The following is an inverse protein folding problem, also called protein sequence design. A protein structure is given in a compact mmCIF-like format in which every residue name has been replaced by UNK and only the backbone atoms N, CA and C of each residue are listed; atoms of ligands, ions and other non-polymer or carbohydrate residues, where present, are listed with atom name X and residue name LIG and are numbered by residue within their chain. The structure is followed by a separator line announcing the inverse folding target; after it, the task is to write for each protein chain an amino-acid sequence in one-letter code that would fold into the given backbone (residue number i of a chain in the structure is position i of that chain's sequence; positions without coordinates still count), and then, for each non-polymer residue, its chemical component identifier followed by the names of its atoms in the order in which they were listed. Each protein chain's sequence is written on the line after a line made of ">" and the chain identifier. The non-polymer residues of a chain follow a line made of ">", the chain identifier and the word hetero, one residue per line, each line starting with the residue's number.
data_IF_525145213166
#
_entry.id   IF_525145213166
#
_cell.length_a   1.000
_cell.length_b   1.000
_cell.length_c   1.000
_cell.angle_alpha   90.00
_cell.angle_beta   90.00
_cell.angle_gamma   90.00
#
_symmetry.space_group_name_H-M   'P 1'
#
loop_
_entity.id
_entity.type
_entity.pdbx_description
1 polymer ?
#
# COMPACT_ATOMS: atom_id res chain seq x y z
N UNK A 1 29.49 19.32 -37.70
CA UNK A 1 28.96 20.11 -38.60
C UNK A 1 27.57 20.67 -38.15
N UNK A 2 26.93 21.72 -38.43
CA UNK A 2 28.31 22.97 -38.65
C UNK A 2 28.02 23.98 -37.65
N UNK A 3 28.65 25.01 -37.58
CA UNK A 3 29.30 26.08 -36.65
C UNK A 3 29.10 27.41 -36.95
N UNK A 4 29.29 28.89 -36.32
CA UNK A 4 28.78 28.76 -34.64
C UNK A 4 27.94 30.20 -34.82
N UNK A 5 27.05 30.48 -33.82
CA UNK A 5 26.13 31.59 -33.28
C UNK A 5 26.87 32.66 -32.72
N UNK A 6 26.52 34.14 -32.59
CA UNK A 6 26.76 34.95 -32.09
C UNK A 6 25.12 36.17 -31.98
N UNK A 7 25.10 37.21 -31.50
CA UNK A 7 25.52 38.16 -30.61
C UNK A 7 24.76 38.54 -29.20
N UNK A 8 25.80 38.51 -28.19
CA UNK A 8 25.89 39.55 -26.99
C UNK A 8 26.12 40.91 -27.29
N UNK A 9 25.91 41.87 -26.93
CA UNK A 9 26.68 42.79 -25.87
C UNK A 9 25.99 43.17 -24.19
N UNK A 10 26.31 43.16 -23.47
CA UNK A 10 26.06 44.29 -22.18
C UNK A 10 24.64 44.49 -21.55
N UNK A 11 24.76 44.65 -20.16
CA UNK A 11 25.63 44.66 -19.23
C UNK A 11 24.69 44.86 -18.01
N UNK A 12 25.36 43.81 -16.91
CA UNK A 12 25.66 43.65 -15.61
C UNK A 12 25.10 44.56 -14.28
N UNK A 13 25.59 43.74 -13.46
CA UNK A 13 25.42 43.77 -12.38
C UNK A 13 23.79 43.39 -11.34
N UNK A 14 23.98 42.69 -10.26
CA UNK A 14 22.86 42.24 -9.36
C UNK A 14 23.03 43.48 -8.29
N UNK A 15 21.61 43.72 -7.22
CA UNK A 15 21.20 43.85 -6.38
C UNK A 15 20.55 42.83 -5.60
N UNK A 16 20.29 42.15 -4.75
CA UNK A 16 19.22 41.42 -3.83
C UNK A 16 18.26 42.12 -3.14
N UNK A 17 17.30 42.70 -3.11
CA UNK A 17 16.29 42.89 -2.32
C UNK A 17 15.15 41.53 -2.20
N UNK A 18 14.78 41.71 -1.14
CA UNK A 18 13.77 40.37 -0.49
C UNK A 18 12.86 41.27 0.35
N UNK A 19 11.23 40.76 0.89
CA UNK A 19 10.11 40.96 0.48
C UNK A 19 9.69 41.96 -0.90
N UNK A 20 8.35 41.43 -1.69
CA UNK A 20 6.86 41.45 -0.98
C UNK A 20 6.04 40.88 -1.61
N UNK A 21 4.54 40.57 -1.08
CA UNK A 21 3.81 39.58 -1.71
C UNK A 21 3.34 40.05 -3.34
N UNK A 22 2.61 38.78 -4.03
CA UNK A 22 1.86 38.64 -4.80
C UNK A 22 1.21 37.47 -5.22
N UNK A 23 0.20 36.74 -5.48
CA UNK A 23 -0.21 35.92 -6.03
C UNK A 23 0.47 34.29 -7.18
N UNK A 24 -0.30 34.02 -6.47
CA UNK A 24 -0.10 32.46 -7.30
C UNK A 24 -0.94 31.55 -6.94
N UNK A 25 -2.52 31.89 -6.82
CA UNK A 25 -3.53 31.24 -6.81
C UNK A 25 -3.48 29.86 -7.67
N UNK A 26 -2.69 28.50 -6.56
CA UNK A 26 -3.28 26.96 -6.39
C UNK A 26 -4.69 27.06 -6.75
N UNK A 27 -5.58 26.90 -8.02
CA UNK A 27 -7.21 26.85 -7.94
C UNK A 27 -7.50 25.73 -7.59
N UNK A 28 -8.34 25.96 -6.39
CA UNK A 28 -9.51 25.20 -6.32
C UNK A 28 -9.75 24.01 -7.30
N UNK A 29 -8.98 22.64 -6.64
CA UNK A 29 -9.35 21.39 -6.92
C UNK A 29 -10.39 20.91 -6.14
N UNK A 30 -11.63 21.35 -5.86
CA UNK A 30 -13.04 21.17 -5.51
C UNK A 30 -12.67 20.16 -6.87
N UNK A 31 -12.18 19.20 -7.29
CA UNK A 31 -13.11 18.35 -8.12
C UNK A 31 -14.29 18.17 -7.60
N UNK A 32 -15.48 17.99 -8.00
CA UNK A 32 -16.64 17.79 -7.78
C UNK A 32 -16.28 16.12 -7.40
N UNK A 33 -15.79 15.86 -6.63
CA UNK A 33 -16.38 14.37 -5.78
C UNK A 33 -17.94 13.97 -5.97
N UNK A 34 -18.80 13.96 -6.54
CA UNK A 34 -19.78 13.31 -6.95
C UNK A 34 -19.22 11.52 -7.17
N UNK A 35 -18.19 11.34 -6.81
CA UNK A 35 -17.88 9.87 -6.04
C UNK A 35 -19.52 9.31 -5.60
N UNK A 36 -20.24 8.93 -7.03
CA UNK A 36 -21.23 7.96 -6.52
C UNK A 36 -20.46 6.84 -5.97
N UNK A 37 -20.41 6.44 -5.45
CA UNK A 37 -19.44 5.56 -4.91
C UNK A 37 -19.99 4.04 -5.37
N UNK A 38 -19.69 2.74 -5.03
CA UNK A 38 -20.50 1.90 -4.80
C UNK A 38 -21.69 1.59 -4.44
N UNK A 39 -22.96 0.96 -5.25
CA UNK A 39 -24.34 0.97 -4.83
C UNK A 39 -24.36 0.89 -3.30
N UNK A 40 -25.04 1.84 -2.43
CA UNK A 40 -25.12 1.54 -0.86
C UNK A 40 -25.22 0.25 -0.59
N UNK A 41 -26.60 -0.30 -1.47
CA UNK A 41 -27.35 -1.16 -1.00
C UNK A 41 -26.85 -2.72 -1.52
N UNK A 42 -26.10 -2.92 -2.82
CA UNK A 42 -25.11 -3.65 -3.51
C UNK A 42 -23.70 -3.38 -2.56
N UNK A 43 -23.13 -2.60 -2.29
CA UNK A 43 -21.96 -2.94 -1.27
C UNK A 43 -22.46 -3.58 -0.06
N UNK A 44 -23.29 -3.16 0.60
CA UNK A 44 -23.51 -3.43 2.15
C UNK A 44 -23.97 -5.27 1.88
N UNK A 45 -24.43 -5.93 0.33
CA UNK A 45 -24.50 -7.14 0.25
C UNK A 45 -23.47 -7.68 0.25
N UNK A 46 -22.84 -7.44 -0.53
CA UNK A 46 -21.21 -7.61 -0.91
C UNK A 46 -20.40 -8.03 0.29
N UNK A 47 -20.11 -6.47 1.11
CA UNK A 47 -19.63 -6.94 1.96
C UNK A 47 -19.85 -7.64 3.18
N UNK A 48 -21.13 -7.65 3.65
CA UNK A 48 -22.40 -8.58 4.54
C UNK A 48 -21.91 -10.32 4.08
N UNK A 49 -21.86 -10.74 2.79
CA UNK A 49 -21.69 -11.79 2.35
C UNK A 49 -19.98 -11.78 2.78
N UNK A 50 -19.26 -11.04 2.82
CA UNK A 50 -17.82 -11.29 3.13
C UNK A 50 -17.51 -11.40 4.96
N UNK A 51 -18.48 -10.37 5.58
CA UNK A 51 -18.48 -10.90 6.83
C UNK A 51 -18.80 -11.57 7.36
N UNK A 52 -19.73 -12.54 7.14
CA UNK A 52 -20.83 -13.79 7.08
C UNK A 52 -19.42 -15.00 7.46
N UNK A 53 -18.72 -14.73 5.60
CA UNK A 53 -17.94 -16.23 5.28
C UNK A 53 -16.80 -15.69 6.29
N UNK A 54 -16.56 -14.71 6.43
CA UNK A 54 -15.06 -14.80 7.67
C UNK A 54 -15.36 -15.18 9.20
N UNK A 55 -16.80 -14.99 9.93
CA UNK A 55 -17.11 -15.70 10.52
C UNK A 55 -16.98 -17.24 10.62
N UNK A 56 -17.85 -17.69 9.23
CA UNK A 56 -17.36 -18.98 9.19
C UNK A 56 -16.03 -19.49 9.41
N UNK A 57 -14.89 -19.14 8.39
CA UNK A 57 -13.72 -19.03 8.48
C UNK A 57 -13.14 -19.07 9.44
N UNK A 58 -13.47 -17.84 10.38
CA UNK A 58 -13.16 -18.14 11.90
C UNK A 58 -13.53 -19.25 12.77
N UNK A 59 -14.77 -19.31 12.95
CA UNK A 59 -15.01 -21.02 13.32
C UNK A 59 -14.45 -21.88 12.90
N UNK A 60 -14.41 -22.22 11.81
CA UNK A 60 -13.39 -23.13 11.20
C UNK A 60 -11.59 -23.53 11.76
N UNK A 61 -11.21 -22.40 11.85
CA UNK A 61 -10.26 -22.23 12.31
C UNK A 61 -9.56 -22.34 13.49
N UNK A 62 -10.50 -21.92 14.53
CA UNK A 62 -10.68 -22.07 15.91
C UNK A 62 -11.17 -23.55 16.24
N UNK A 63 -11.98 -24.83 15.11
CA UNK A 63 -11.96 -26.11 15.85
C UNK A 63 -11.12 -26.80 14.85
N UNK A 64 -10.43 -26.57 13.80
CA UNK A 64 -9.56 -27.75 13.07
C UNK A 64 -8.13 -27.16 13.03
N UNK A 65 -7.95 -25.82 13.41
CA UNK A 65 -6.59 -25.42 12.83
C UNK A 65 -6.53 -24.77 11.42
N UNK A 66 -5.52 -24.36 11.17
CA UNK A 66 -5.11 -23.72 9.40
C UNK A 66 -5.01 -24.67 8.46
N UNK A 67 -3.85 -25.81 8.35
CA UNK A 67 -3.58 -26.78 7.82
C UNK A 67 -4.68 -27.50 7.53
N UNK A 68 -5.98 -27.96 8.09
CA UNK A 68 -7.29 -28.73 7.88
C UNK A 68 -7.95 -28.21 6.43
N UNK A 69 -8.36 -29.25 5.68
CA UNK A 69 -9.25 -28.85 4.51
C UNK A 69 -10.47 -28.54 4.72
N UNK A 70 -11.22 -28.58 6.00
CA UNK A 70 -12.37 -27.56 6.20
C UNK A 70 -11.92 -26.02 6.28
N UNK A 71 -11.12 -25.94 6.93
CA UNK A 71 -10.25 -24.30 6.94
C UNK A 71 -9.36 -23.86 5.70
N UNK A 72 -9.29 -24.85 5.01
CA UNK A 72 -8.69 -23.97 3.84
C UNK A 72 -9.73 -23.84 2.67
N UNK A 73 -10.85 -24.58 2.86
CA UNK A 73 -12.00 -24.56 1.88
C UNK A 73 -12.72 -23.62 2.41
N UNK A 74 -12.88 -23.25 3.53
CA UNK A 74 -13.59 -21.97 3.61
C UNK A 74 -12.55 -20.46 3.71
N UNK A 75 -11.46 -20.93 3.97
CA UNK A 75 -10.72 -20.24 3.64
C UNK A 75 -10.67 -19.37 1.73
N UNK A 76 -11.15 -20.71 1.07
CA UNK A 76 -10.55 -20.14 -0.28
C UNK A 76 -11.65 -19.65 -0.96
N UNK A 77 -13.36 -20.09 -0.51
CA UNK A 77 -14.69 -19.89 -0.40
C UNK A 77 -14.47 -17.57 -0.18
N UNK A 78 -13.93 -17.69 1.05
CA UNK A 78 -13.54 -15.61 1.66
C UNK A 78 -12.79 -15.19 0.87
N UNK A 79 -11.94 -15.79 -0.01
CA UNK A 79 -10.91 -15.10 -0.77
C UNK A 79 -11.73 -14.67 -2.19
N UNK A 80 -12.52 -15.79 -2.26
CA UNK A 80 -13.68 -15.71 -3.80
C UNK A 80 -14.45 -14.31 -3.84
N UNK A 81 -15.13 -14.31 -2.26
CA UNK A 81 -16.23 -13.08 -2.27
C UNK A 81 -15.08 -11.66 -2.02
N UNK A 82 -13.72 -11.63 -1.47
CA UNK A 82 -13.08 -10.28 -1.43
C UNK A 82 -12.63 -10.48 -2.70
N UNK A 83 -11.96 -11.22 -3.75
CA UNK A 83 -10.99 -11.13 -4.70
C UNK A 83 -11.65 -9.76 -5.97
N UNK A 84 -13.51 -10.02 -6.44
CA UNK A 84 -13.52 -8.80 -7.05
C UNK A 84 -13.96 -7.68 -6.35
N UNK A 85 -13.61 -7.36 -5.13
CA UNK A 85 -13.93 -6.02 -4.69
C UNK A 85 -12.27 -5.53 -5.65
N UNK A 86 -12.69 -4.50 -5.97
CA UNK A 86 -12.07 -3.02 -6.28
C UNK A 86 -11.75 -2.29 -4.78
N UNK A 87 -10.78 -2.36 -4.54
CA UNK A 87 -10.09 -1.13 -3.58
C UNK A 87 -9.72 0.02 -3.82
N UNK A 88 -9.89 1.21 -3.69
CA UNK A 88 -8.91 2.47 -3.71
C UNK A 88 -7.42 2.08 -3.28
N UNK A 89 -6.74 2.92 -4.56
CA UNK A 89 -5.66 2.17 -4.44
C UNK A 89 -4.46 2.88 -3.05
N UNK A 90 -4.91 3.89 -1.93
CA UNK A 90 -4.49 4.24 -1.49
C UNK A 90 -4.79 3.10 0.16
N UNK A 91 -5.99 2.17 -0.21
CA UNK A 91 -5.95 1.48 1.00
C UNK A 91 -5.64 -0.03 0.50
N UNK A 92 -5.18 -0.47 -0.93
CA UNK A 92 -4.44 -1.11 -1.17
C UNK A 92 -3.09 -1.45 -1.36
N UNK A 93 -2.73 -0.07 -0.97
CA UNK A 93 -1.10 0.09 -0.89
C UNK A 93 -0.99 -0.24 0.41
N UNK A 94 -1.76 0.62 2.02
CA UNK A 94 -1.90 -0.16 2.90
C UNK A 94 -2.53 -1.19 3.25
N UNK A 95 -2.63 -1.89 2.38
CA UNK A 95 -2.50 -3.69 2.59
C UNK A 95 -1.57 -4.07 2.26
N UNK A 96 -1.06 -4.17 1.04
CA UNK A 96 0.65 -4.18 0.83
C UNK A 96 1.95 -4.08 1.32
N UNK A 97 1.33 -2.83 2.38
CA UNK A 97 2.56 -2.31 3.10
C UNK A 97 2.76 -3.34 3.92
N UNK A 98 1.90 -3.87 4.75
CA UNK A 98 0.70 -4.18 6.15
C UNK A 98 1.58 -5.72 6.13
N UNK A 99 1.83 -6.31 4.44
CA UNK A 99 1.99 -8.04 4.25
C UNK A 99 3.59 -7.98 4.19
N UNK A 100 4.26 -6.84 3.46
CA UNK A 100 5.63 -6.65 3.40
C UNK A 100 5.95 -6.72 4.96
N UNK A 101 5.62 -5.94 5.73
CA UNK A 101 6.17 -5.25 6.90
C UNK A 101 6.18 -6.65 7.55
N UNK A 102 5.34 -7.71 7.31
CA UNK A 102 5.40 -8.63 8.13
C UNK A 102 6.21 -9.94 7.79
N UNK A 103 6.68 -9.93 6.44
CA UNK A 103 7.62 -10.43 5.94
C UNK A 103 9.00 -10.19 6.43
N UNK A 104 9.40 -8.71 6.41
CA UNK A 104 10.45 -8.02 7.19
C UNK A 104 10.70 -8.50 8.31
N UNK A 105 9.79 -8.14 9.21
CA UNK A 105 9.59 -8.82 10.63
C UNK A 105 10.48 -10.62 10.67
N UNK A 106 9.73 -10.77 9.94
CA UNK A 106 9.94 -12.66 10.35
C UNK A 106 11.59 -12.80 9.53
N UNK A 107 12.28 -11.95 8.48
CA UNK A 107 13.44 -12.52 7.49
C UNK A 107 14.34 -11.46 9.04
N UNK A 108 14.01 -10.40 9.71
CA UNK A 108 14.76 -9.64 10.85
C UNK A 108 15.09 -10.64 11.92
N UNK A 109 14.34 -11.67 11.94
CA UNK A 109 13.96 -12.59 13.24
C UNK A 109 15.14 -13.86 12.61
N UNK A 110 14.90 -13.85 11.30
CA UNK A 110 15.76 -15.19 11.03
C UNK A 110 17.07 -14.99 10.76
N UNK A 111 17.29 -13.67 10.11
CA UNK A 111 18.89 -12.94 10.27
C UNK A 111 19.41 -13.10 11.63
N UNK A 112 18.91 -12.66 13.13
CA UNK A 112 19.23 -12.40 14.37
C UNK A 112 19.49 -14.32 14.28
N UNK A 113 18.46 -14.59 14.57
CA UNK A 113 18.53 -15.97 14.75
C UNK A 113 20.10 -16.94 14.05
N UNK A 114 20.15 -17.13 12.84
CA UNK A 114 21.39 -16.84 11.93
C UNK A 114 22.34 -16.56 12.64
N UNK A 115 22.57 -15.05 12.99
CA UNK A 115 23.40 -14.67 13.35
C UNK A 115 23.73 -15.24 14.88
N UNK A 116 23.43 -15.06 15.61
CA UNK A 116 23.63 -15.65 16.88
C UNK A 116 24.08 -16.98 16.48
N UNK A 117 23.26 -18.28 15.77
CA UNK A 117 23.72 -19.20 15.79
C UNK A 117 25.27 -19.37 14.89
N UNK A 118 25.32 -18.55 14.32
CA UNK A 118 26.60 -18.99 13.22
C UNK A 118 27.89 -18.22 13.80
N UNK A 119 27.57 -17.38 14.11
CA UNK A 119 28.81 -16.20 14.22
C UNK A 119 28.71 -15.90 15.60
N UNK A 120 28.13 -15.77 16.41
CA UNK A 120 28.47 -15.83 18.11
C UNK A 120 28.24 -17.40 18.97
N UNK A 121 28.08 -18.37 18.66
CA UNK A 121 27.63 -19.77 18.59
C UNK A 121 28.63 -21.02 17.98
N UNK A 122 29.24 -20.04 17.11
CA UNK A 122 30.28 -20.44 15.80
C UNK A 122 29.58 -21.88 15.31
N UNK A 123 28.50 -22.20 15.28
CA UNK A 123 27.95 -22.99 14.33
C UNK A 123 27.94 -23.30 13.18
N UNK A 124 28.79 -24.10 12.74
CA UNK A 124 28.62 -23.93 10.80
C UNK A 124 27.07 -23.92 9.92
N UNK A 125 27.30 -23.08 8.73
CA UNK A 125 25.99 -22.99 8.24
C UNK A 125 25.13 -24.40 7.57
#
# INVERSE_FOLDING_TARGET
>A
AEVPPPVDPKAAKAEGADDDEEESADASDEEDEVESGPDPVIAQQRFGAVSDQMEITRKALKKFGRDDKHAIAEMVALAELFMPIKLVPKQFEGLVERVRGALERLRAQERAIMQLCVRDARMPR
#
